data_IF_233148226319
#
_entry.id   IF_233148226319
#
_cell.length_a   1.000
_cell.length_b   1.000
_cell.length_c   1.000
_cell.angle_alpha   90.00
_cell.angle_beta   90.00
_cell.angle_gamma   90.00
#
_symmetry.space_group_name_H-M   'P 1'
#
loop_
_entity.id
_entity.type
_entity.pdbx_description
1 polymer ?
#
# COMPACT_ATOMS: atom_id res chain seq x y z
N UNK A 1 8.06 -15.58 -18.53
CA UNK A 1 8.41 -14.78 -17.55
C UNK A 1 8.68 -13.39 -18.17
N UNK A 2 7.26 -12.06 -17.70
CA UNK A 2 7.73 -10.99 -17.73
C UNK A 2 8.77 -10.56 -16.89
N UNK A 3 9.91 -9.83 -17.76
CA UNK A 3 10.90 -9.45 -16.96
C UNK A 3 10.06 -7.74 -15.99
N UNK A 4 10.08 -7.49 -15.19
CA UNK A 4 9.80 -5.81 -14.41
C UNK A 4 10.73 -4.85 -15.43
N UNK A 5 10.27 -4.12 -16.06
CA UNK A 5 10.79 -2.76 -16.92
C UNK A 5 12.15 -1.95 -15.65
N UNK A 6 11.65 -2.14 -14.69
CA UNK A 6 12.63 -1.43 -13.01
C UNK A 6 13.06 -2.46 -12.95
N UNK A 7 13.17 -3.28 -13.03
CA UNK A 7 14.28 -4.22 -12.48
C UNK A 7 14.42 -4.89 -11.14
N UNK A 8 15.92 -5.05 -10.92
CA UNK A 8 16.06 -4.89 -9.36
C UNK A 8 16.22 -3.26 -8.41
N UNK A 9 15.50 -3.32 -7.43
CA UNK A 9 15.78 -2.06 -6.67
C UNK A 9 16.21 -2.70 -5.14
N UNK A 10 17.55 -1.73 -4.89
CA UNK A 10 18.16 -2.00 -4.10
C UNK A 10 17.99 -1.58 -2.77
N UNK A 11 18.51 -1.80 -1.60
CA UNK A 11 18.01 -0.77 -0.02
C UNK A 11 18.71 0.64 -0.42
N UNK A 12 17.22 1.75 -0.45
CA UNK A 12 18.09 2.91 -1.00
C UNK A 12 18.32 3.61 0.93
N UNK A 13 19.25 4.64 0.09
CA UNK A 13 19.26 5.60 1.96
C UNK A 13 17.95 6.67 1.70
N UNK A 14 17.84 6.53 2.66
CA UNK A 14 16.51 7.53 2.55
C UNK A 14 17.12 8.68 3.11
N UNK A 15 16.48 10.19 2.57
CA UNK A 15 17.13 11.33 3.10
C UNK A 15 16.20 11.45 4.39
N UNK A 16 16.62 12.31 5.31
CA UNK A 16 15.76 12.36 6.59
C UNK A 16 15.68 13.63 7.03
N UNK A 17 14.90 14.60 7.90
CA UNK A 17 14.10 15.26 8.24
C UNK A 17 16.06 16.42 8.60
N UNK A 18 15.92 17.35 7.87
CA UNK A 18 16.69 18.14 8.22
C UNK A 18 17.09 18.63 9.51
N UNK A 19 15.53 18.77 10.16
CA UNK A 19 15.71 18.96 12.04
C UNK A 19 16.06 18.02 12.73
N UNK A 20 16.39 16.54 12.51
CA UNK A 20 17.12 15.41 12.35
C UNK A 20 16.02 14.78 13.95
N UNK A 21 14.58 15.19 13.40
CA UNK A 21 13.32 14.31 14.04
C UNK A 21 13.21 13.10 12.99
N UNK A 22 12.42 12.74 13.88
CA UNK A 22 11.32 11.39 13.24
C UNK A 22 10.87 11.99 11.71
N UNK A 23 11.01 11.41 10.89
CA UNK A 23 10.64 11.39 8.88
C UNK A 23 9.71 10.99 8.86
N UNK A 24 8.28 11.54 8.23
CA UNK A 24 7.25 10.98 7.80
C UNK A 24 7.93 10.97 6.28
N UNK A 25 7.30 10.63 5.09
CA UNK A 25 7.65 10.56 3.82
C UNK A 25 6.20 10.07 3.23
N UNK A 26 6.14 10.97 1.71
CA UNK A 26 5.51 10.89 0.94
C UNK A 26 5.81 9.65 -0.10
N UNK A 27 5.01 8.93 -0.74
CA UNK A 27 4.59 8.33 -1.73
C UNK A 27 4.71 9.10 -3.19
N UNK A 28 5.66 8.76 -4.17
CA UNK A 28 5.50 9.29 -5.47
C UNK A 28 5.39 7.96 -6.08
N UNK A 29 4.79 8.00 -7.61
CA UNK A 29 5.06 7.21 -8.56
C UNK A 29 5.74 7.62 -9.86
N UNK A 30 6.95 6.42 -10.22
CA UNK A 30 7.41 6.88 -11.30
C UNK A 30 7.05 6.20 -12.54
N UNK A 31 6.59 6.61 -13.25
CA UNK A 31 5.95 5.68 -14.94
C UNK A 31 7.27 5.34 -15.41
N UNK A 32 7.03 4.05 -16.31
CA UNK A 32 7.91 4.11 -17.26
C UNK A 32 8.74 4.97 -18.76
N UNK A 33 7.98 5.91 -18.51
CA UNK A 33 7.89 6.83 -18.83
C UNK A 33 9.69 7.75 -18.41
N UNK A 34 9.44 7.76 -17.01
CA UNK A 34 10.57 8.50 -16.47
C UNK A 34 9.67 9.62 -15.46
N UNK A 35 8.32 9.77 -16.25
CA UNK A 35 7.28 10.88 -15.56
C UNK A 35 6.69 10.56 -13.78
N UNK A 36 7.46 11.31 -13.38
CA UNK A 36 6.95 11.26 -11.17
C UNK A 36 5.76 11.96 -11.75
N UNK A 37 4.39 11.37 -10.51
CA UNK A 37 3.02 11.20 -10.14
C UNK A 37 2.72 11.64 -8.87
N UNK A 38 1.90 11.77 -8.34
CA UNK A 38 1.53 12.43 -6.63
C UNK A 38 0.67 11.13 -6.97
N UNK A 39 -0.39 10.55 -7.83
CA UNK A 39 -0.92 9.25 -7.93
C UNK A 39 -0.61 8.82 -8.72
N UNK A 40 -0.87 6.84 -8.53
CA UNK A 40 -0.77 6.40 -9.41
C UNK A 40 -1.70 5.95 -10.51
N UNK A 41 -2.57 6.89 -10.94
CA UNK A 41 -3.53 7.44 -12.37
C UNK A 41 -3.01 8.97 -12.52
N UNK A 42 -2.21 8.81 -13.25
CA UNK A 42 -1.60 9.64 -14.17
C UNK A 42 -2.43 10.51 -14.95
N UNK A 43 -2.50 12.04 -14.59
CA UNK A 43 -3.27 12.90 -14.78
C UNK A 43 -2.81 14.05 -15.01
N UNK A 44 -2.83 15.01 -15.96
CA UNK A 44 -2.63 16.57 -15.78
C UNK A 44 -2.08 16.85 -14.16
N UNK A 45 -2.83 16.93 -13.26
CA UNK A 45 -2.98 17.51 -12.05
C UNK A 45 -2.40 16.80 -11.39
N UNK A 46 -1.74 15.66 -11.32
CA UNK A 46 -1.13 14.77 -10.27
C UNK A 46 0.15 14.91 -10.99
N UNK A 47 0.73 15.46 -12.40
CA UNK A 47 1.74 15.40 -12.20
C UNK A 47 3.04 16.30 -11.31
N UNK A 48 4.23 15.64 -11.51
CA UNK A 48 5.19 16.23 -9.98
C UNK A 48 6.21 16.80 -11.20
N UNK A 49 5.82 18.27 -11.23
CA UNK A 49 6.83 19.44 -12.30
C UNK A 49 7.96 19.09 -11.26
N UNK A 50 9.11 18.12 -12.06
CA UNK A 50 10.35 18.78 -11.89
C UNK A 50 10.86 20.02 -11.81
N UNK A 51 10.37 21.30 -12.77
CA UNK A 51 10.82 22.34 -12.82
C UNK A 51 10.47 23.70 -12.02
N UNK A 52 9.16 23.19 -11.55
CA UNK A 52 8.07 24.19 -10.60
C UNK A 52 7.75 24.05 -9.47
N UNK A 53 8.88 23.97 -9.07
CA UNK A 53 9.20 23.67 -7.07
C UNK A 53 9.45 22.50 -6.57
N UNK A 54 10.10 20.88 -7.83
CA UNK A 54 10.82 20.03 -8.08
C UNK A 54 11.25 19.52 -6.95
N UNK A 55 11.44 19.87 -6.20
CA UNK A 55 12.06 19.56 -4.72
C UNK A 55 11.52 17.90 -4.00
N UNK A 56 10.49 17.77 -3.83
CA UNK A 56 9.80 15.97 -3.79
C UNK A 56 10.29 15.45 -4.47
N UNK A 57 10.24 15.44 -6.51
CA UNK A 57 10.96 14.33 -7.16
C UNK A 57 12.48 14.31 -6.88
N UNK A 58 13.17 15.35 -6.70
CA UNK A 58 14.52 15.54 -7.35
C UNK A 58 15.26 14.93 -5.84
N UNK A 59 14.53 15.09 -5.10
CA UNK A 59 15.26 14.53 -3.68
C UNK A 59 14.61 13.07 -3.09
N UNK A 60 13.48 12.21 -3.78
CA UNK A 60 13.18 11.06 -3.87
C UNK A 60 13.69 10.28 -4.05
N UNK A 61 13.36 8.77 -3.98
CA UNK A 61 14.90 7.80 -4.17
C UNK A 61 13.85 6.40 -4.30
N UNK A 62 14.01 6.02 -5.38
CA UNK A 62 13.27 4.28 -5.39
C UNK A 62 13.37 3.53 -4.25
N UNK A 63 11.95 3.47 -3.75
CA UNK A 63 11.80 2.40 -2.58
C UNK A 63 10.90 1.81 -2.89
N UNK A 64 10.42 0.99 -4.14
CA UNK A 64 8.89 0.39 -4.34
C UNK A 64 8.75 0.24 -5.85
N UNK A 65 7.29 -0.67 -5.59
CA UNK A 65 7.16 -1.27 -6.99
C UNK A 65 5.28 -1.53 -6.39
N UNK A 66 4.65 -0.78 -7.75
CA UNK A 66 3.28 -1.70 -7.93
C UNK A 66 2.84 -2.01 -8.87
N UNK A 67 1.99 -2.37 -9.24
CA UNK A 67 1.46 -3.34 -10.70
C UNK A 67 1.41 -4.77 -10.61
N UNK A 68 1.69 -5.61 -11.73
CA UNK A 68 1.39 -6.83 -11.24
C UNK A 68 2.68 -7.78 -11.18
N UNK A 69 4.13 -7.07 -10.89
CA UNK A 69 5.18 -7.99 -10.13
C UNK A 69 5.63 -7.00 -9.06
N UNK A 70 5.65 -8.05 -8.21
CA UNK A 70 5.35 -8.10 -6.64
C UNK A 70 6.75 -8.19 -6.12
N UNK A 71 7.15 -8.49 -5.03
CA UNK A 71 7.98 -8.79 -4.58
C UNK A 71 9.00 -10.11 -4.79
N UNK A 72 10.25 -10.51 -4.45
CA UNK A 72 11.01 -11.82 -5.23
C UNK A 72 10.93 -13.18 -4.42
N UNK A 73 9.48 -13.27 -3.97
CA UNK A 73 8.95 -14.14 -3.26
C UNK A 73 8.29 -15.34 -5.05
N UNK A 74 7.96 -16.84 -4.10
CA UNK A 74 7.69 -17.44 -5.56
C UNK A 74 6.03 -17.58 -5.97
N UNK A 75 5.68 -18.06 -6.90
CA UNK A 75 4.00 -17.81 -7.20
C UNK A 75 3.29 -19.03 -6.28
N UNK A 76 3.84 -19.89 -5.21
CA UNK A 76 3.83 -20.92 -4.24
C UNK A 76 3.60 -20.07 -3.03
N UNK A 77 4.02 -18.82 -2.88
CA UNK A 77 3.88 -18.06 -1.52
C UNK A 77 3.04 -16.92 -1.71
N UNK A 78 2.92 -16.65 -2.85
CA UNK A 78 1.74 -15.07 -3.86
C UNK A 78 0.28 -15.68 -2.75
N UNK A 79 -0.03 -14.46 -2.26
CA UNK A 79 -1.04 -14.71 -1.13
C UNK A 79 -2.30 -15.13 -1.69
N UNK A 80 -2.91 -15.83 -1.64
CA UNK A 80 -4.44 -16.33 -1.90
C UNK A 80 -5.81 -15.80 -1.30
N UNK A 81 -6.61 -15.18 -1.43
CA UNK A 81 -7.88 -14.77 -1.39
C UNK A 81 -8.31 -16.09 -0.46
N UNK A 82 -8.65 -15.89 0.64
CA UNK A 82 -8.94 -17.39 1.40
C UNK A 82 -10.44 -17.54 1.03
N UNK A 83 -11.64 -16.86 0.45
CA UNK A 83 -13.08 -17.42 -0.05
C UNK A 83 -12.78 -18.21 -1.04
N UNK A 84 -12.06 -17.25 -2.40
CA UNK A 84 -11.89 -17.71 -3.55
C UNK A 84 -10.51 -19.01 -4.00
N UNK A 85 -10.04 -18.33 -2.63
CA UNK A 85 -8.53 -18.95 -3.73
C UNK A 85 -7.93 -18.45 -4.81
N UNK A 86 -8.64 -17.46 -5.38
CA UNK A 86 -7.49 -16.89 -6.41
C UNK A 86 -6.53 -15.82 -5.84
N UNK A 87 -5.17 -15.61 -6.33
CA UNK A 87 -4.08 -15.20 -6.31
C UNK A 87 -4.60 -13.77 -6.00
N UNK A 88 -3.99 -12.86 -4.46
CA UNK A 88 -4.26 -11.67 -4.24
C UNK A 88 -3.33 -10.86 -5.25
N UNK A 89 -4.20 -9.62 -5.65
CA UNK A 89 -3.82 -8.51 -6.30
C UNK A 89 -2.55 -7.73 -5.48
N UNK A 90 -1.39 -7.64 -6.27
CA UNK A 90 -0.62 -7.28 -5.44
C UNK A 90 -0.60 -5.60 -5.78
N UNK A 91 -0.57 -4.51 -4.10
CA UNK A 91 -1.00 -3.26 -4.12
C UNK A 91 0.50 -2.52 -4.37
N UNK A 92 1.23 -3.23 -3.23
CA UNK A 92 2.51 -2.22 -3.38
C UNK A 92 3.66 -3.40 -2.46
N UNK A 93 4.61 -2.95 -3.04
CA UNK A 93 5.66 -3.85 -2.50
C UNK A 93 6.71 -2.59 -1.66
N UNK A 94 7.18 -1.90 -0.60
CA UNK A 94 7.59 -1.17 -0.39
C UNK A 94 9.38 -1.32 1.03
N UNK A 95 10.34 -0.78 0.73
CA UNK A 95 11.07 -1.03 1.39
C UNK A 95 10.97 0.28 2.68
N UNK A 96 11.37 -0.22 3.57
CA UNK A 96 11.22 0.79 4.80
C UNK A 96 12.07 1.75 5.56
N UNK A 97 12.08 2.73 5.79
CA UNK A 97 13.22 3.74 6.51
C UNK A 97 13.47 3.15 7.51
N UNK A 98 14.22 2.63 8.49
CA UNK A 98 15.06 2.29 9.68
C UNK A 98 13.72 2.46 10.86
N UNK A 99 13.23 3.52 11.33
CA UNK A 99 12.15 3.65 12.07
C UNK A 99 10.77 3.29 12.09
N UNK A 100 10.97 2.56 11.03
CA UNK A 100 9.44 2.16 10.35
C UNK A 100 9.68 0.42 10.28
N UNK A 101 10.86 -0.22 10.18
CA UNK A 101 11.03 -1.27 10.46
C UNK A 101 10.69 -1.96 11.65
N UNK A 102 9.15 -2.29 12.59
CA UNK A 102 8.82 -2.56 13.57
C UNK A 102 8.89 -3.73 13.78
N UNK A 103 9.24 -4.75 12.84
CA UNK A 103 9.15 -6.38 12.56
C UNK A 103 11.08 -6.62 13.18
N UNK A 104 11.42 -5.38 13.01
CA UNK A 104 13.26 -5.75 13.31
C UNK A 104 14.15 -5.90 12.05
N UNK A 105 15.45 -5.66 12.18
CA UNK A 105 16.16 -5.16 10.99
C UNK A 105 16.00 -6.05 10.19
N UNK A 106 16.14 -6.88 10.37
CA UNK A 106 16.22 -8.52 9.03
C UNK A 106 15.08 -8.22 7.95
N UNK A 107 13.60 -7.98 8.34
CA UNK A 107 12.26 -7.66 7.71
C UNK A 107 12.42 -6.13 7.19
N UNK A 108 13.37 -6.04 6.24
CA UNK A 108 13.50 -4.40 5.62
C UNK A 108 12.84 -3.78 5.08
N UNK A 109 11.31 -4.50 4.84
CA UNK A 109 10.01 -3.28 4.13
C UNK A 109 9.09 -4.62 4.18
N UNK A 110 7.98 -4.29 3.33
CA UNK A 110 6.43 -5.07 3.19
C UNK A 110 6.55 -5.32 2.28
N UNK A 111 5.25 -6.41 1.37
CA UNK A 111 4.46 -6.09 0.19
C UNK A 111 2.60 -6.23 1.03
N UNK A 112 1.74 -5.64 0.42
CA UNK A 112 0.58 -5.30 0.19
C UNK A 112 -0.26 -6.06 -0.63
N UNK A 113 -1.38 -6.69 -0.27
CA UNK A 113 -1.76 -7.56 -1.16
C UNK A 113 -3.45 -7.37 -0.88
N UNK A 114 -4.07 -7.00 -2.26
CA UNK A 114 -5.65 -7.45 -1.85
C UNK A 114 -6.25 -8.81 -2.33
N UNK A 115 -7.00 -9.33 -1.71
CA UNK A 115 -7.78 -10.18 -2.03
C UNK A 115 -9.52 -9.61 -2.32
N UNK A 116 -10.61 -10.75 -2.95
CA UNK A 116 -11.33 -10.77 -3.67
C UNK A 116 -12.41 -9.94 -2.68
N UNK A 117 -13.27 -8.76 -3.50
CA UNK A 117 -13.96 -7.80 -3.02
C UNK A 117 -15.41 -8.78 -2.00
N UNK A 118 -16.55 -8.12 -1.54
CA UNK A 118 -17.60 -8.71 -0.66
C UNK A 118 -18.12 -9.50 -1.21
N UNK A 119 -18.35 -9.47 -2.94
CA UNK A 119 -19.47 -10.24 -3.51
C UNK A 119 -18.89 -11.40 -3.93
N UNK A 120 -18.28 -12.41 -4.17
CA UNK A 120 -17.86 -13.48 -4.89
C UNK A 120 -18.22 -14.45 -3.86
N UNK A 121 -19.42 -15.41 -4.59
CA UNK A 121 -18.96 -16.90 -3.50
C UNK A 121 -18.14 -18.28 -3.08
N UNK A 122 -17.78 -18.62 -2.39
CA UNK A 122 -16.76 -19.42 -1.82
C UNK A 122 -16.85 -20.40 -3.19
N UNK A 123 -15.60 -20.67 -3.74
CA UNK A 123 -15.04 -21.54 -4.81
C UNK A 123 -15.01 -23.02 -3.97
N UNK A 124 -16.13 -24.03 -4.67
CA UNK A 124 -15.75 -25.20 -3.96
C UNK A 124 -14.69 -25.95 -4.70
N UNK A 125 -13.81 -26.93 -3.35
CA UNK A 125 -12.27 -27.11 -3.75
C UNK A 125 -12.46 -28.63 -3.71
N UNK A 126 -13.25 -29.73 -4.29
CA UNK A 126 -13.72 -30.64 -4.08
C UNK A 126 -13.22 -31.61 -5.86
N UNK A 127 -13.11 -30.69 -6.82
CA UNK A 127 -12.67 -31.22 -8.05
C UNK A 127 -11.21 -31.52 -8.21
N UNK A 128 -10.76 -32.62 -7.76
CA UNK A 128 -8.88 -33.16 -8.38
C UNK A 128 -8.28 -32.57 -9.92
N UNK A 129 -9.49 -32.99 -10.45
CA UNK A 129 -8.64 -32.87 -11.70
C UNK A 129 -8.86 -31.06 -12.41
N UNK A 130 -9.52 -30.06 -11.57
CA UNK A 130 -9.51 -28.97 -11.76
C UNK A 130 -7.76 -28.03 -11.26
N UNK A 131 -7.44 -27.93 -12.97
CA UNK A 131 -6.18 -26.82 -12.78
C UNK A 131 -5.69 -26.71 -11.43
N UNK A 132 -7.66 -25.24 -11.63
CA UNK A 132 -7.00 -24.08 -10.55
C UNK A 132 -7.36 -24.59 -9.21
N UNK A 133 -7.79 -25.89 -8.74
CA UNK A 133 -7.77 -26.40 -7.31
C UNK A 133 -6.65 -27.69 -7.35
N UNK A 134 -5.85 -27.83 -8.03
CA UNK A 134 -4.33 -28.35 -8.05
C UNK A 134 -3.34 -27.58 -8.13
N UNK A 135 -3.83 -26.46 -8.46
CA UNK A 135 -2.42 -25.30 -8.05
C UNK A 135 -2.62 -24.67 -6.71
N UNK A 136 -4.02 -24.16 -6.56
CA UNK A 136 -4.55 -23.56 -5.37
C UNK A 136 -3.55 -24.43 -4.06
N UNK A 137 -3.73 -26.16 -3.92
CA UNK A 137 -3.01 -27.09 -3.02
C UNK A 137 -1.92 -27.11 -3.31
N UNK A 138 -0.94 -26.40 -4.45
CA UNK A 138 0.30 -26.22 -3.85
C UNK A 138 0.75 -24.89 -3.30
N UNK A 139 0.36 -24.02 -2.99
CA UNK A 139 -0.26 -22.69 -2.47
C UNK A 139 1.01 -23.30 -0.99
N UNK A 140 1.79 -22.32 -0.27
CA UNK A 140 2.26 -22.26 0.90
C UNK A 140 2.33 -20.87 1.20
N UNK A 141 1.68 -20.32 2.34
CA UNK A 141 1.70 -19.06 3.02
C UNK A 141 3.43 -18.94 3.20
N UNK A 142 3.04 -17.15 2.80
CA UNK A 142 5.09 -17.11 3.15
C UNK A 142 4.90 -16.67 4.75
N UNK A 143 6.17 -17.22 5.73
CA UNK A 143 6.11 -17.37 6.67
C UNK A 143 5.95 -16.00 7.77
N UNK A 144 5.99 -14.83 7.32
CA UNK A 144 5.99 -13.61 7.43
C UNK A 144 4.71 -12.89 6.87
N UNK A 145 3.79 -13.51 6.34
CA UNK A 145 2.58 -13.66 5.89
C UNK A 145 1.40 -13.06 7.04
N UNK A 146 0.64 -12.37 6.99
CA UNK A 146 0.04 -11.86 7.67
C UNK A 146 -1.44 -11.63 6.74
N UNK A 147 -2.27 -12.10 7.34
CA UNK A 147 -3.64 -11.94 6.64
C UNK A 147 -4.59 -10.73 7.69
N UNK A 148 -5.26 -10.13 7.17
CA UNK A 148 -6.07 -9.01 7.43
C UNK A 148 -7.76 -9.13 6.81
N UNK A 149 -8.56 -8.47 7.69
CA UNK A 149 -9.55 -8.33 7.05
C UNK A 149 -10.38 -7.23 7.90
N UNK A 150 -11.27 -6.83 6.60
CA UNK A 150 -11.78 -5.20 6.96
C UNK A 150 -12.70 -5.48 7.76
N UNK A 151 -13.94 -4.79 7.77
CA UNK A 151 -15.43 -4.26 8.66
C UNK A 151 -16.08 -5.22 7.59
N UNK A 152 -15.95 -4.86 6.17
CA UNK A 152 -16.75 -5.86 5.19
C UNK A 152 -16.68 -7.12 4.88
N UNK A 153 -15.64 -7.60 5.46
CA UNK A 153 -15.15 -9.05 4.93
C UNK A 153 -14.13 -9.09 3.79
N UNK A 154 -13.65 -7.85 3.44
CA UNK A 154 -12.31 -8.51 2.23
C UNK A 154 -10.86 -8.73 3.18
N UNK A 155 -10.30 -9.40 2.34
CA UNK A 155 -9.03 -9.76 2.67
C UNK A 155 -8.08 -8.98 2.09
N UNK A 156 -7.05 -9.20 2.85
CA UNK A 156 -5.94 -8.41 2.31
C UNK A 156 -4.82 -9.10 3.01
N UNK A 157 -3.93 -9.17 2.25
CA UNK A 157 -2.27 -9.52 2.84
C UNK A 157 -1.13 -8.79 3.02
N UNK A 158 -0.22 -8.55 4.25
CA UNK A 158 0.67 -8.21 4.15
C UNK A 158 1.83 -8.86 4.63
N UNK A 159 3.04 -8.73 4.28
CA UNK A 159 4.09 -9.45 4.21
C UNK A 159 5.23 -8.87 4.24
N UNK A 160 5.83 -8.77 5.69
CA UNK A 160 7.14 -9.07 5.80
C UNK A 160 8.13 -9.39 5.42
N UNK A 161 9.13 -8.82 4.71
CA UNK A 161 9.91 -8.85 3.56
C UNK A 161 11.59 -8.65 4.02
N UNK A 162 12.19 -9.53 3.51
CA UNK A 162 13.50 -9.52 3.42
C UNK A 162 14.52 -8.40 3.17
N UNK A 163 15.74 -7.84 3.10
CA UNK A 163 16.11 -7.24 1.77
C UNK A 163 16.34 -7.97 0.40
N UNK A 164 16.41 -9.52 0.29
CA UNK A 164 16.69 -10.47 -0.83
C UNK A 164 15.39 -10.39 -1.56
N UNK A 165 14.55 -10.33 -0.51
CA UNK A 165 12.96 -10.94 -1.67
C UNK A 165 11.95 -8.89 -1.90
N UNK A 166 12.91 -7.87 -1.13
CA UNK A 166 12.53 -6.75 -1.66
C UNK A 166 13.25 -6.35 -3.00
N UNK A 167 14.72 -6.77 -2.75
CA UNK A 167 15.47 -6.23 -4.48
C UNK A 167 14.97 -6.86 -5.84
N UNK A 168 14.31 -8.64 -5.41
CA UNK A 168 13.84 -9.02 -6.33
C UNK A 168 12.47 -8.62 -6.42
N UNK A 169 12.14 -9.44 -8.09
CA UNK A 169 10.91 -9.21 -8.43
C UNK A 169 10.01 -10.58 -8.78
N UNK A 170 9.13 -10.85 -8.07
CA UNK A 170 7.78 -12.16 -8.40
C UNK A 170 6.56 -11.99 -8.91
N UNK A 171 6.38 -12.85 -9.53
CA UNK A 171 4.61 -12.99 -10.21
C UNK A 171 3.78 -13.93 -9.39
N UNK A 172 2.80 -13.69 -9.40
CA UNK A 172 1.71 -14.35 -9.08
C UNK A 172 1.94 -16.25 -9.98
N UNK A 173 1.22 -17.17 -9.70
CA UNK A 173 1.25 -18.19 -10.22
C UNK A 173 0.65 -17.66 -11.12
N UNK A 174 1.24 -18.82 -12.34
CA UNK A 174 0.58 -18.79 -14.09
C UNK A 174 -1.02 -19.01 -13.83
N UNK A 175 -1.88 -18.27 -14.43
CA UNK A 175 -3.24 -18.18 -14.69
C UNK A 175 -3.77 -19.69 -15.51
N UNK A 176 -4.15 -20.65 -14.38
CA UNK A 176 -4.38 -21.63 -14.93
C UNK A 176 -5.68 -22.30 -15.25
N UNK A 177 -6.32 -21.49 -15.09
CA UNK A 177 -8.08 -21.64 -15.23
C UNK A 177 -8.22 -21.91 -16.60
N UNK A 178 -9.32 -22.35 -16.63
CA UNK A 178 -9.94 -22.80 -18.28
C UNK A 178 -10.95 -21.50 -18.62
N UNK A 179 -10.72 -21.62 -20.01
CA UNK A 179 -12.16 -20.74 -20.41
C UNK A 179 -13.07 -20.34 -19.46
N UNK A 180 -13.80 -19.01 -18.73
CA UNK A 180 -14.84 -19.23 -18.14
C UNK A 180 -14.99 -20.04 -16.73
N UNK A 181 -14.11 -20.45 -15.82
CA UNK A 181 -13.58 -20.75 -14.90
C UNK A 181 -13.52 -20.13 -13.95
N UNK A 182 -13.74 -20.23 -12.50
CA UNK A 182 -13.34 -19.25 -11.69
C UNK A 182 -13.20 -17.66 -11.75
N UNK A 183 -14.65 -17.11 -12.12
CA UNK A 183 -14.44 -15.91 -12.57
C UNK A 183 -15.05 -15.49 -11.14
N UNK A 184 -14.98 -13.96 -10.97
CA UNK A 184 -15.65 -13.00 -9.84
C UNK A 184 -16.33 -12.15 -10.80
N UNK A 185 -17.05 -10.93 -10.47
CA UNK A 185 -17.62 -9.95 -10.96
C UNK A 185 -16.10 -9.10 -11.46
N UNK A 186 -16.60 -8.77 -12.63
CA UNK A 186 -15.62 -7.37 -13.29
C UNK A 186 -15.55 -6.07 -12.24
N UNK A 187 -14.50 -6.06 -12.06
CA UNK A 187 -13.99 -5.19 -11.35
C UNK A 187 -13.38 -5.80 -10.17
N UNK A 188 -13.79 -7.32 -9.59
CA UNK A 188 -13.07 -7.52 -8.77
C UNK A 188 -11.72 -7.75 -8.69
N UNK A 189 -10.95 -7.44 -7.75
CA UNK A 189 -9.19 -7.21 -8.14
C UNK A 189 -8.71 -8.88 -7.40
N UNK A 190 -7.76 -9.64 -8.59
CA UNK A 190 -7.59 -10.36 -8.01
C UNK A 190 -5.52 -10.41 -9.63
N UNK A 191 -4.81 -10.97 -9.21
CA UNK A 191 -3.68 -11.21 -9.99
C UNK A 191 -3.63 -11.54 -11.46
N UNK A 192 -5.03 -12.23 -11.72
CA UNK A 192 -4.88 -12.82 -12.89
C UNK A 192 -5.46 -11.62 -14.22
N UNK A 193 -6.64 -10.90 -13.50
CA UNK A 193 -7.52 -9.85 -14.03
C UNK A 193 -7.20 -8.35 -13.75
N UNK A 194 -5.43 -8.42 -13.82
CA UNK A 194 -5.35 -6.97 -13.57
C UNK A 194 -5.35 -6.50 -14.84
N UNK A 195 -5.23 -4.55 -14.81
CA UNK A 195 -4.55 -4.46 -16.16
C UNK A 195 -3.73 -3.46 -15.79
N UNK A 196 -3.08 -3.06 -14.96
CA UNK A 196 -2.78 -1.86 -14.10
C UNK A 196 -1.10 -2.13 -14.84
N UNK A 197 -0.56 -0.50 -15.07
CA UNK A 197 0.76 -0.47 -15.43
C UNK A 197 1.97 -0.42 -14.00
N UNK A 198 2.69 -1.23 -14.33
CA UNK A 198 3.89 -0.96 -13.89
C UNK A 198 4.14 0.25 -13.13
N UNK A 199 4.44 0.81 -12.49
CA UNK A 199 5.37 1.59 -11.90
C UNK A 199 6.39 1.68 -10.40
N UNK A 200 7.52 2.45 -10.08
CA UNK A 200 8.40 2.60 -8.93
C UNK A 200 7.28 3.19 -8.31
N UNK A 201 7.47 2.96 -7.08
CA UNK A 201 7.43 3.95 -5.60
C UNK A 201 8.31 4.30 -5.37
N UNK A 202 8.54 5.43 -4.89
CA UNK A 202 9.65 6.68 -4.80
C UNK A 202 9.08 7.39 -3.21
N UNK A 203 9.94 7.36 -2.29
CA UNK A 203 10.10 8.03 -0.98
C UNK A 203 10.62 9.65 -1.34
N UNK A 204 9.64 10.58 -0.74
CA UNK A 204 10.63 11.58 -0.35
C UNK A 204 10.19 12.04 1.04
N UNK A 205 11.04 12.85 1.66
CA UNK A 205 10.41 13.21 3.16
C UNK A 205 9.31 14.37 2.91
N UNK A 206 8.10 13.97 3.80
CA UNK A 206 7.29 14.62 3.59
C UNK A 206 7.09 16.53 4.70
N UNK A 207 8.03 17.36 4.26
CA UNK A 207 7.90 18.47 4.78
C UNK A 207 6.96 19.52 5.60
N UNK A 208 7.16 19.97 6.36
CA UNK A 208 6.02 21.01 6.85
C UNK A 208 5.06 20.09 7.46
N UNK A 209 5.06 18.76 8.15
CA UNK A 209 3.31 18.16 8.42
C UNK A 209 4.15 17.98 10.32
N UNK A 210 3.54 19.13 10.90
CA UNK A 210 3.63 19.03 12.13
C UNK A 210 2.93 17.79 13.31
N UNK A 211 2.17 16.71 12.53
CA UNK A 211 2.06 15.77 13.28
C UNK A 211 3.19 14.63 12.75
N UNK A 212 4.37 14.92 12.26
CA UNK A 212 5.00 13.62 12.17
C UNK A 212 5.56 12.90 13.81
N UNK A 213 5.54 11.89 13.86
CA UNK A 213 6.17 11.38 15.06
C UNK A 213 5.27 11.66 15.87
N UNK A 214 3.63 12.14 15.34
CA UNK A 214 2.96 11.99 16.47
C UNK A 214 1.65 10.65 16.32
N UNK A 215 1.03 10.16 16.99
CA UNK A 215 -0.23 8.84 16.52
C UNK A 215 -1.09 10.00 15.93
N UNK A 216 -1.89 9.87 14.83
CA UNK A 216 -3.13 9.98 14.63
C UNK A 216 -4.23 9.87 15.63
N UNK A 217 -5.24 10.65 15.68
CA UNK A 217 -5.70 10.85 16.88
C UNK A 217 -7.50 11.03 15.96
N UNK A 218 -8.67 10.36 16.11
CA UNK A 218 -9.94 10.76 15.58
C UNK A 218 -10.47 12.10 16.04
N UNK A 219 -10.44 13.25 15.52
CA UNK A 219 -10.77 14.58 15.46
C UNK A 219 -12.17 14.94 15.46
N UNK A 220 -12.69 13.85 15.03
CA UNK A 220 -15.18 13.79 14.99
C UNK A 220 -15.29 13.25 15.66
N UNK A 221 -14.68 12.61 17.11
CA UNK A 221 -14.86 11.64 18.11
C UNK A 221 -15.68 13.07 19.15
N UNK A 222 -16.58 12.19 19.47
CA UNK A 222 -17.55 13.36 20.68
C UNK A 222 -16.67 13.69 21.58
N UNK A 223 -16.82 15.10 21.83
CA UNK A 223 -15.92 15.79 23.19
C UNK A 223 -14.61 16.49 22.68
N UNK A 224 -14.59 17.41 21.90
CA UNK A 224 -13.71 18.80 21.60
C UNK A 224 -12.44 18.66 20.81
N UNK A 225 -12.38 19.70 19.70
CA UNK A 225 -11.15 20.39 19.78
C UNK A 225 -10.25 20.52 20.20
N UNK A 226 -10.26 20.49 21.10
CA UNK A 226 -9.11 21.09 22.38
C UNK A 226 -8.72 19.97 23.18
N UNK A 227 -8.38 18.59 22.65
CA UNK A 227 -8.35 17.71 23.39
C UNK A 227 -7.33 16.90 22.58
N UNK A 228 -7.15 16.82 21.19
CA UNK A 228 -6.33 16.29 20.54
C UNK A 228 -4.65 16.20 20.47
N UNK A 229 -3.76 17.33 21.08
CA UNK A 229 -2.52 17.84 21.66
C UNK A 229 -1.73 16.56 21.92
N UNK A 230 -0.77 16.07 21.48
CA UNK A 230 -0.13 17.31 20.60
C UNK A 230 -0.41 17.00 19.27
N UNK A 231 -1.34 15.91 18.99
CA UNK A 231 -1.74 15.96 16.94
C UNK A 231 -2.25 17.14 17.09
N UNK A 232 -2.29 17.97 16.10
CA UNK A 232 -2.66 19.15 15.47
C UNK A 232 -3.47 18.80 14.16
N UNK A 233 -4.96 19.62 14.37
CA UNK A 233 -6.07 19.29 14.03
C UNK A 233 -5.57 19.92 11.78
N UNK A 234 -5.95 18.70 11.15
CA UNK A 234 -5.49 19.43 9.82
C UNK A 234 -6.84 20.74 9.24
N UNK A 235 -7.83 20.40 9.91
CA UNK A 235 -9.21 21.16 9.38
C UNK A 235 -8.81 22.70 10.37
N UNK A 236 -9.06 23.82 9.49
CA UNK A 236 -8.96 25.07 9.91
C UNK A 236 -10.84 25.16 10.16
N UNK A 237 -10.58 26.48 10.60
CA UNK A 237 -12.15 27.06 10.78
C UNK A 237 -13.61 26.99 9.50
N UNK A 238 -13.13 26.83 8.29
CA UNK A 238 -13.98 26.47 6.87
C UNK A 238 -13.39 25.75 6.01
N UNK A 239 -11.46 25.30 5.99
CA UNK A 239 -11.06 24.53 5.14
C UNK A 239 -9.57 23.87 6.04
N UNK A 240 -9.12 23.56 5.07
CA UNK A 240 -7.34 22.84 5.56
C UNK A 240 -6.82 24.22 5.97
N UNK A 241 -5.95 23.71 6.79
CA UNK A 241 -4.58 24.71 6.62
C UNK A 241 -3.75 24.44 5.72
N UNK A 242 -3.27 25.80 5.75
CA UNK A 242 -2.50 26.10 4.17
C UNK A 242 -1.09 24.88 4.16
N UNK A 243 -0.63 24.23 5.21
CA UNK A 243 0.05 23.07 5.55
C UNK A 243 -0.45 21.73 5.04
N UNK A 244 -1.64 21.99 5.60
CA UNK A 244 -2.43 20.34 5.35
C UNK A 244 -3.12 20.12 4.22
N UNK A 245 -3.45 21.12 3.47
CA UNK A 245 -4.09 21.19 1.74
C UNK A 245 -2.99 21.19 1.21
N UNK A 246 -1.64 21.23 1.30
CA UNK A 246 -0.51 20.70 0.42
C UNK A 246 -0.30 18.97 0.57
N UNK A 247 -0.64 18.46 1.53
CA UNK A 247 -0.11 17.36 2.11
C UNK A 247 -1.36 16.21 1.78
N UNK A 248 -2.78 16.65 1.87
CA UNK A 248 -3.89 15.87 1.46
C UNK A 248 -3.94 15.54 0.44
N UNK A 249 -4.85 14.22 0.41
CA UNK A 249 -4.75 13.40 -0.81
C UNK A 249 -3.78 12.21 -1.25
N UNK A 250 -2.48 12.71 -0.86
CA UNK A 250 -1.28 11.71 -0.27
C UNK A 250 -1.07 10.17 -0.14
N UNK A 251 -0.42 9.37 -0.73
CA UNK A 251 -0.05 8.11 0.09
C UNK A 251 1.12 8.41 0.62
N UNK A 252 1.14 8.04 1.84
CA UNK A 252 2.24 7.80 2.84
C UNK A 252 2.52 7.10 3.91
N UNK A 253 3.68 7.69 4.33
CA UNK A 253 4.24 6.72 5.58
C UNK A 253 4.45 7.72 7.06
N UNK A 254 3.63 7.45 8.08
CA UNK A 254 3.29 8.11 9.01
C UNK A 254 2.61 9.53 8.76
N UNK A 255 2.85 10.30 9.73
CA UNK A 255 2.13 12.21 9.71
C UNK A 255 1.12 12.19 10.14
N UNK A 256 0.13 13.24 9.24
CA UNK A 256 -1.15 13.86 8.97
C UNK A 256 -2.06 12.76 8.31
N UNK A 257 -3.15 12.35 9.02
CA UNK A 257 -3.98 11.38 8.40
C UNK A 257 -5.61 12.39 8.01
N UNK A 258 -5.78 12.03 6.44
CA UNK A 258 -6.82 12.77 6.57
C UNK A 258 -8.21 11.77 6.28
N UNK A 259 -8.29 11.78 7.41
CA UNK A 259 -9.84 10.74 6.88
C UNK A 259 -10.90 11.28 6.79
N UNK A 260 -11.84 10.82 5.78
CA UNK A 260 -13.11 11.53 5.25
C UNK A 260 -14.15 10.00 6.54
N UNK A 261 -13.54 9.47 7.61
CA UNK A 261 -14.52 8.92 8.32
C UNK A 261 -14.01 8.60 9.56
N UNK A 262 -13.82 7.36 10.89
CA UNK A 262 -13.40 7.04 11.63
C UNK A 262 -11.67 6.93 11.78
N UNK A 263 -11.17 7.78 12.46
CA UNK A 263 -9.53 6.95 12.58
C UNK A 263 -9.68 5.94 13.69
N UNK A 264 -8.92 4.97 13.27
CA UNK A 264 -8.92 3.52 13.98
C UNK A 264 -8.45 3.42 15.42
N UNK A 265 -8.67 2.59 16.11
CA UNK A 265 -8.60 3.14 17.37
C UNK A 265 -6.79 2.31 17.73
N UNK A 266 -5.60 2.77 17.84
CA UNK A 266 -4.58 2.20 18.05
C UNK A 266 -3.37 2.31 17.24
N UNK A 267 -3.65 2.93 16.38
CA UNK A 267 -3.19 3.90 15.16
C UNK A 267 -1.21 4.50 15.67
N UNK A 268 -0.21 4.39 15.73
CA UNK A 268 1.02 4.41 16.24
C UNK A 268 1.44 5.68 15.31
N UNK A 269 3.07 6.55 15.45
CA UNK A 269 3.16 7.34 14.10
C UNK A 269 3.65 6.43 12.95
N UNK A 270 3.83 4.93 13.11
CA UNK A 270 4.31 4.19 12.30
C UNK A 270 3.29 3.86 11.39
N UNK A 271 2.89 4.45 10.97
CA UNK A 271 1.71 3.82 9.91
C UNK A 271 1.78 3.96 8.37
N UNK A 272 1.65 2.86 7.59
CA UNK A 272 1.14 3.34 6.31
C UNK A 272 -0.29 3.83 5.67
N UNK A 273 -0.77 4.67 5.34
CA UNK A 273 -1.83 5.36 4.52
C UNK A 273 -1.93 5.26 3.33
N UNK A 274 -2.91 4.44 2.32
CA UNK A 274 -2.90 4.14 1.16
C UNK A 274 -4.04 4.91 0.33
N UNK A 275 -4.30 5.87 -0.04
CA UNK A 275 -5.58 6.41 -1.03
C UNK A 275 -5.18 5.66 -2.33
N UNK A 276 -5.98 5.16 -3.17
CA UNK A 276 -6.32 5.05 -4.17
C UNK A 276 -5.07 4.62 -5.13
N UNK A 277 -4.88 2.95 -4.88
CA UNK A 277 -3.22 2.62 -5.57
C UNK A 277 -4.21 1.79 -6.43
N UNK A 278 -3.70 1.98 -7.78
CA UNK A 278 -3.73 1.17 -8.93
C UNK A 278 -4.62 -0.43 -8.90
N UNK A 279 -5.89 -0.78 -9.51
CA UNK A 279 -6.30 -1.72 -9.25
C UNK A 279 -6.94 -2.25 -7.82
N UNK A 280 -6.48 -1.40 -6.72
CA UNK A 280 -7.44 -1.74 -5.68
C UNK A 280 -8.47 -1.12 -5.55
N UNK A 281 -9.66 -2.14 -5.08
CA UNK A 281 -11.27 -1.95 -5.09
C UNK A 281 -11.19 -1.09 -3.31
N UNK A 282 -11.13 0.10 -2.63
CA UNK A 282 -11.13 0.70 -1.21
C UNK A 282 -11.68 1.72 -1.34
N UNK A 283 -13.13 1.69 -2.51
CA UNK A 283 -13.57 2.86 -2.65
C UNK A 283 -12.99 4.18 -3.35
N UNK A 284 -13.67 5.20 -3.15
CA UNK A 284 -12.80 6.09 -3.05
C UNK A 284 -12.79 6.15 -1.03
N UNK A 285 -11.18 6.25 -0.79
CA UNK A 285 -10.85 5.51 0.49
C UNK A 285 -9.29 5.91 0.55
N UNK A 286 -9.27 5.50 2.11
CA UNK A 286 -8.05 5.21 2.69
C UNK A 286 -7.65 4.17 3.17
N UNK A 287 -6.98 3.31 2.79
CA UNK A 287 -6.22 1.89 3.65
C UNK A 287 -4.95 2.44 4.17
N UNK A 288 -5.45 2.20 5.70
CA UNK A 288 -4.46 2.51 7.16
C UNK A 288 -3.58 1.40 7.74
N UNK A 289 -2.65 1.07 7.75
CA UNK A 289 -1.55 -0.06 8.56
C UNK A 289 -0.84 0.53 9.54
N UNK A 290 -1.33 -0.13 10.46
CA UNK A 290 0.17 -0.02 11.51
C UNK A 290 0.85 -0.57 11.78
N UNK A 291 2.03 -0.38 11.13
CA UNK A 291 3.45 -1.10 11.21
C UNK A 291 4.21 -1.46 12.72
N UNK A 292 3.80 -1.17 14.02
CA UNK A 292 3.97 -1.47 14.75
C UNK A 292 2.83 -2.45 15.57
N UNK A 293 1.53 -1.86 15.62
CA UNK A 293 0.27 -2.50 16.15
C UNK A 293 -0.48 -3.09 15.51
N UNK A 294 -0.01 -3.39 14.32
CA UNK A 294 -0.19 -4.05 13.27
C UNK A 294 -2.15 -3.85 13.30
N UNK A 295 -2.73 -2.28 13.66
CA UNK A 295 -4.06 -1.93 13.21
C UNK A 295 -4.02 -1.88 11.91
N UNK A 296 -5.02 -2.71 11.42
CA UNK A 296 -5.70 -2.49 10.03
C UNK A 296 -7.19 -1.80 9.68
N UNK A 297 -7.38 -0.76 9.16
CA UNK A 297 -8.75 -0.47 8.76
C UNK A 297 -8.37 0.11 7.24
N UNK A 298 -9.63 0.38 6.89
CA UNK A 298 -9.75 1.28 5.80
C UNK A 298 -11.00 2.32 5.91
N UNK A 299 -11.53 3.26 5.23
CA UNK A 299 -12.17 4.41 5.56
C UNK A 299 -12.64 4.73 3.92
N UNK A 300 -13.67 5.13 3.74
CA UNK A 300 -14.25 6.33 2.65
C UNK A 300 -13.75 7.43 2.41
N UNK A 301 -13.59 7.86 1.43
CA UNK A 301 -12.41 9.19 0.95
C UNK A 301 -13.70 9.85 0.27
#
# INVERSE_FOLDING_TARGET
MTESYFGTIGEPTFEVSPDGGFTAYNLLFEGTDGQIWSYPYPSEGSLVDADADGEPAAHSVPAGRIGPIGPGITGEQWPRDPRTGLPMLHAITLWLPEPYRRRGPDLAGIALFQGVGEGPEPIERTDETDPFIADLRRHRPHPEQILLTDILGCHFAIIWLTADELSRCGTPPADCRRDGEHRVYLGDPNAWDHDHPEMLVRLTVRRDDPNVGIAPVDIFGADTNSSCAPYTDPFGDDDYHEWADRLQANNHLGGTLFPDQLVPDGLTPFYLDLVEISGMNIGSGSLQYDLESGVFDWSCS
#
